data_IF_958507973777
#
_entry.id   IF_958507973777
#
_cell.length_a   1.000
_cell.length_b   1.000
_cell.length_c   1.000
_cell.angle_alpha   90.00
_cell.angle_beta   90.00
_cell.angle_gamma   90.00
#
_symmetry.space_group_name_H-M   'P 1'
#
loop_
_entity.id
_entity.type
_entity.pdbx_description
1 polymer ?
#
# COMPACT_ATOMS: atom_id res chain seq x y z
N UNK A 1 34.38 36.61 -14.73
CA UNK A 1 34.87 35.25 -13.92
C UNK A 1 33.51 33.79 -14.11
N UNK A 2 33.96 33.13 -15.06
CA UNK A 2 33.39 32.29 -14.87
C UNK A 2 33.20 31.00 -14.63
N UNK A 3 32.00 30.97 -13.75
CA UNK A 3 31.66 29.71 -13.06
C UNK A 3 31.95 28.31 -13.70
N UNK A 4 32.87 27.61 -13.35
CA UNK A 4 33.10 26.51 -13.58
C UNK A 4 32.24 25.47 -13.31
N UNK A 5 31.04 25.25 -14.08
CA UNK A 5 30.08 23.84 -13.48
C UNK A 5 30.25 22.91 -13.78
N UNK A 6 30.54 22.60 -11.73
CA UNK A 6 30.71 21.33 -12.04
C UNK A 6 30.12 20.27 -12.07
N UNK A 7 30.70 19.39 -13.10
CA UNK A 7 29.50 18.43 -13.59
C UNK A 7 28.89 17.53 -12.78
N UNK A 8 27.64 17.70 -12.46
CA UNK A 8 27.04 17.01 -11.60
C UNK A 8 26.47 15.69 -12.25
N UNK A 9 26.72 14.49 -11.88
CA UNK A 9 27.41 13.34 -12.39
C UNK A 9 26.31 12.18 -11.39
N UNK A 10 25.18 12.34 -12.27
CA UNK A 10 24.06 11.72 -11.47
C UNK A 10 24.38 10.03 -11.43
N UNK A 11 24.19 9.64 -9.78
CA UNK A 11 24.17 8.09 -9.92
C UNK A 11 22.39 6.97 -9.97
N UNK A 12 22.58 5.66 -10.36
CA UNK A 12 20.95 5.54 -10.07
C UNK A 12 20.69 4.94 -8.92
N UNK A 13 19.57 5.95 -8.79
CA UNK A 13 19.10 5.07 -7.46
C UNK A 13 17.84 4.23 -7.44
N UNK A 14 17.24 3.56 -8.93
CA UNK A 14 16.18 2.84 -8.90
C UNK A 14 17.64 1.35 -9.45
N UNK A 15 18.10 0.27 -8.34
CA UNK A 15 18.89 -0.30 -8.55
C UNK A 15 18.58 -1.68 -8.24
N UNK A 16 18.93 -2.93 -8.39
CA UNK A 16 18.40 -4.01 -7.94
C UNK A 16 18.20 -4.58 -6.60
N UNK A 17 18.75 -3.83 -5.59
CA UNK A 17 18.74 -3.56 -3.71
C UNK A 17 17.30 -2.75 -3.62
N UNK A 18 17.23 -1.61 -4.48
CA UNK A 18 15.64 -1.05 -4.30
C UNK A 18 14.67 -1.44 -4.51
N UNK A 19 15.06 -1.85 -6.35
CA UNK A 19 14.30 -3.11 -6.74
C UNK A 19 13.06 -4.26 -5.46
N UNK A 20 14.25 -5.00 -5.18
CA UNK A 20 14.20 -5.98 -4.35
C UNK A 20 13.50 -5.84 -2.83
N UNK A 21 13.82 -4.26 -2.23
CA UNK A 21 12.82 -3.97 -1.78
C UNK A 21 11.47 -3.64 -1.34
N UNK A 22 11.03 -3.00 -2.62
CA UNK A 22 9.74 -2.28 -3.27
C UNK A 22 8.78 -3.88 -3.57
N UNK A 23 9.87 -4.79 -3.81
CA UNK A 23 9.48 -6.35 -4.44
C UNK A 23 8.97 -7.28 -3.19
N UNK A 24 9.73 -6.91 -1.76
CA UNK A 24 9.49 -6.99 -0.59
C UNK A 24 8.44 -6.64 -0.05
N UNK A 25 8.02 -5.41 -0.32
CA UNK A 25 6.66 -4.47 0.35
C UNK A 25 5.57 -5.11 -0.57
N UNK A 26 5.64 -5.05 -1.43
CA UNK A 26 4.47 -5.81 -2.43
C UNK A 26 4.12 -7.23 -1.94
N UNK A 27 5.26 -7.76 -1.78
CA UNK A 27 4.82 -9.54 -1.81
C UNK A 27 4.61 -9.62 -0.34
N UNK A 28 5.25 -9.12 0.92
CA UNK A 28 4.62 -9.15 2.05
C UNK A 28 4.30 -8.77 3.06
N UNK A 29 4.61 -7.49 2.87
CA UNK A 29 4.05 -6.13 3.85
C UNK A 29 2.56 -5.93 3.44
N UNK A 30 2.33 -5.75 1.82
CA UNK A 30 0.82 -5.72 1.49
C UNK A 30 -0.01 -6.59 1.85
N UNK A 31 0.21 -7.92 1.66
CA UNK A 31 -0.78 -8.90 1.83
C UNK A 31 -1.19 -8.92 3.50
N UNK A 32 -0.13 -8.24 4.16
CA UNK A 32 0.04 -8.10 5.69
C UNK A 32 -0.56 -7.14 6.23
N UNK A 33 -0.63 -6.21 5.43
CA UNK A 33 -1.71 -4.74 5.86
C UNK A 33 -3.36 -4.98 5.16
N UNK A 34 -3.29 -5.86 4.35
CA UNK A 34 -4.53 -5.81 3.63
C UNK A 34 -5.46 -6.94 4.87
N UNK A 35 -4.68 -8.18 5.33
CA UNK A 35 -5.00 -8.99 6.36
C UNK A 35 -5.76 -8.47 7.81
N UNK A 36 -4.68 -7.53 7.96
CA UNK A 36 -4.89 -6.87 9.24
C UNK A 36 -6.09 -5.38 9.28
N UNK A 37 -6.11 -4.92 7.99
CA UNK A 37 -7.55 -4.20 7.68
C UNK A 37 -8.91 -4.88 7.79
N UNK A 38 -8.76 -6.43 7.07
CA UNK A 38 -10.24 -6.79 6.99
C UNK A 38 -10.65 -7.06 8.06
N UNK A 39 -9.40 -7.51 9.25
CA UNK A 39 -9.74 -8.19 10.47
C UNK A 39 -10.17 -7.01 11.61
N UNK A 40 -9.24 -6.29 11.69
CA UNK A 40 -9.53 -5.12 12.92
C UNK A 40 -10.13 -3.76 12.51
N UNK A 41 -10.13 -4.29 10.90
CA UNK A 41 -11.17 -2.47 10.55
C UNK A 41 -9.98 -1.70 10.32
N UNK A 42 -8.72 -1.65 11.10
CA UNK A 42 -7.95 -0.25 11.41
C UNK A 42 -7.04 0.13 10.06
N UNK A 43 -6.92 0.76 9.73
CA UNK A 43 -5.87 0.93 8.25
C UNK A 43 -4.15 0.49 8.76
N UNK A 44 -3.55 -0.26 7.70
CA UNK A 44 -2.71 -0.59 8.65
C UNK A 44 -2.37 -1.78 9.10
N UNK A 45 -1.29 -1.51 10.14
CA UNK A 45 -0.75 -3.01 10.51
C UNK A 45 -1.75 -2.90 12.21
N UNK A 46 -2.57 -1.82 12.61
CA UNK A 46 -2.68 -1.29 14.02
C UNK A 46 -2.01 -0.48 14.66
N UNK A 47 -0.76 -0.16 14.08
CA UNK A 47 0.40 0.47 15.26
C UNK A 47 -0.60 2.35 14.62
N UNK A 48 -0.85 2.46 15.58
CA UNK A 48 -1.12 4.22 15.51
C UNK A 48 -0.09 4.95 15.10
N UNK A 49 -0.58 5.67 13.83
CA UNK A 49 0.07 6.83 12.95
C UNK A 49 0.57 5.63 12.09
N UNK A 50 0.88 6.24 10.74
CA UNK A 50 1.35 6.01 9.51
C UNK A 50 2.61 5.21 9.66
N UNK A 51 3.00 4.50 10.31
CA UNK A 51 4.41 4.28 10.81
C UNK A 51 5.16 3.08 9.96
N UNK A 52 4.08 2.27 9.53
CA UNK A 52 4.59 1.02 8.46
C UNK A 52 4.84 1.47 6.86
N UNK A 53 5.12 2.53 6.62
CA UNK A 53 5.89 2.40 5.22
C UNK A 53 7.40 2.38 5.71
N UNK A 54 7.88 2.80 6.67
CA UNK A 54 9.57 3.03 7.32
C UNK A 54 9.66 1.69 7.79
N UNK A 55 8.88 0.58 7.78
CA UNK A 55 9.67 -0.69 8.64
C UNK A 55 10.27 -1.25 7.19
N UNK A 56 10.13 -0.87 6.30
CA UNK A 56 10.72 -1.43 4.55
C UNK A 56 12.07 -0.80 4.43
N UNK A 57 12.00 0.73 5.01
CA UNK A 57 13.25 1.76 4.39
C UNK A 57 14.23 1.06 5.78
N UNK A 58 13.47 1.30 7.08
CA UNK A 58 14.83 0.92 8.10
C UNK A 58 15.26 -0.73 8.47
N UNK A 59 14.22 -1.50 8.00
CA UNK A 59 15.00 -2.83 7.93
C UNK A 59 15.59 -3.39 6.47
N UNK A 60 15.37 -2.84 5.20
CA UNK A 60 16.52 -2.66 4.25
C UNK A 60 17.72 -1.45 4.43
N UNK A 61 17.72 -0.79 5.10
CA UNK A 61 18.53 -0.16 5.15
C UNK A 61 20.03 -0.06 6.39
N UNK A 62 19.32 -1.45 7.74
CA UNK A 62 20.17 -1.83 8.95
C UNK A 62 20.36 -3.03 8.25
N UNK A 63 19.46 -3.71 7.26
CA UNK A 63 20.16 -5.15 6.55
C UNK A 63 21.37 -4.77 5.70
N UNK A 64 21.23 -4.15 4.68
CA UNK A 64 22.16 -3.21 3.74
C UNK A 64 23.52 -2.86 4.60
N UNK A 65 23.46 -2.34 5.56
CA UNK A 65 24.42 -1.94 6.43
C UNK A 65 25.07 -3.13 7.44
N UNK A 66 23.90 -3.74 7.70
CA UNK A 66 24.62 -5.25 8.25
C UNK A 66 25.59 -6.11 7.34
N UNK A 67 25.33 -5.96 6.34
CA UNK A 67 26.00 -6.73 4.79
C UNK A 67 26.49 -5.85 4.62
N UNK A 68 27.54 -5.28 5.21
CA UNK A 68 28.91 -4.13 4.71
C UNK A 68 28.45 -3.19 3.36
N UNK A 69 27.44 -3.25 2.86
CA UNK A 69 27.63 -2.29 1.89
C UNK A 69 26.20 -1.21 2.04
N UNK A 70 26.08 -0.25 2.56
CA UNK A 70 25.03 0.68 2.83
C UNK A 70 24.32 1.23 1.95
N UNK A 71 22.81 1.37 1.80
CA UNK A 71 22.30 1.66 0.74
C UNK A 71 22.66 3.41 0.17
N UNK A 72 22.48 3.58 -0.88
CA UNK A 72 23.37 5.09 -1.07
C UNK A 72 21.78 6.12 -1.26
N UNK A 73 22.21 7.43 -0.85
CA UNK A 73 21.21 8.14 -0.64
C UNK A 73 19.92 8.09 -1.99
N UNK A 74 20.67 7.75 -3.36
CA UNK A 74 19.75 7.81 -4.55
C UNK A 74 19.07 6.62 -4.11
N UNK A 75 19.40 5.37 -3.80
CA UNK A 75 18.67 3.98 -3.51
C UNK A 75 17.48 4.44 -2.05
N UNK A 76 17.65 5.57 -1.38
CA UNK A 76 16.81 5.85 -0.46
C UNK A 76 15.91 6.66 -0.73
N UNK A 77 16.26 7.46 -1.86
CA UNK A 77 15.29 8.52 -1.94
C UNK A 77 14.17 7.74 -2.76
N UNK A 78 14.38 6.51 -3.90
CA UNK A 78 13.63 5.66 -4.85
C UNK A 78 12.62 4.49 -3.79
N UNK A 79 13.44 3.97 -2.49
CA UNK A 79 12.40 3.85 -1.51
C UNK A 79 11.81 4.23 -1.02
N UNK A 80 11.83 5.56 -0.07
CA UNK A 80 11.14 6.46 0.72
C UNK A 80 10.00 7.28 -0.84
N UNK A 81 10.01 7.55 -2.03
CA UNK A 81 9.20 7.73 -2.78
C UNK A 81 7.97 7.16 -3.56
N UNK A 82 8.86 5.65 -3.60
CA UNK A 82 7.35 4.67 -4.09
C UNK A 82 7.25 3.69 -3.09
N UNK A 83 7.61 3.72 -1.93
CA UNK A 83 7.12 2.96 -0.49
C UNK A 83 5.15 3.02 -0.20
N UNK A 84 5.21 4.14 -0.72
CA UNK A 84 3.45 4.47 -0.05
C UNK A 84 2.52 3.51 -1.37
N UNK A 85 3.57 3.90 -2.67
CA UNK A 85 2.75 2.82 -3.98
C UNK A 85 2.61 1.58 -3.50
N UNK A 86 3.91 0.96 -3.33
CA UNK A 86 3.71 -0.42 -2.94
C UNK A 86 3.06 -0.67 -1.81
N UNK A 87 2.67 0.21 -1.34
CA UNK A 87 2.10 -0.69 0.34
C UNK A 87 0.45 -0.14 0.18
N UNK A 88 0.10 1.33 -0.09
CA UNK A 88 -1.14 2.02 0.59
C UNK A 88 -1.94 1.82 -0.80
N UNK A 89 -1.70 1.48 -2.64
CA UNK A 89 -2.10 1.15 -3.58
C UNK A 89 -3.02 -0.05 -3.43
N UNK A 90 -2.79 -0.43 -2.84
CA UNK A 90 -3.72 -1.81 -2.52
C UNK A 90 -5.55 -1.31 -2.21
N UNK A 91 -5.15 -0.52 -0.78
CA UNK A 91 -6.46 -0.42 -0.14
C UNK A 91 -7.55 0.91 -1.01
N UNK A 92 -7.27 1.42 -2.33
CA UNK A 92 -7.97 1.82 -3.87
C UNK A 92 -9.01 1.03 -4.00
N UNK A 93 -8.47 -0.26 -4.39
CA UNK A 93 -9.11 -1.60 -4.44
C UNK A 93 -9.65 -2.04 -3.60
N UNK A 94 -9.41 -2.05 -2.68
CA UNK A 94 -9.83 -2.69 -1.28
C UNK A 94 -11.06 -2.41 -0.70
N UNK A 95 -11.50 -1.43 -0.89
CA UNK A 95 -12.53 -0.17 0.24
C UNK A 95 -13.46 0.00 -0.90
N UNK A 96 -13.70 -0.31 -1.92
CA UNK A 96 -14.96 -0.74 -2.77
C UNK A 96 -15.79 -1.85 -2.31
N UNK A 97 -14.74 -3.39 -2.29
CA UNK A 97 -14.94 -4.63 -1.63
C UNK A 97 -15.69 -4.47 -0.70
N UNK A 98 -14.73 -4.12 0.30
CA UNK A 98 -15.19 -3.85 1.95
C UNK A 98 -16.68 -3.12 2.15
N UNK A 99 -16.84 -1.65 0.69
CA UNK A 99 -18.14 -1.32 1.04
C UNK A 99 -19.12 -2.31 0.69
N UNK A 100 -18.87 -2.49 -0.20
CA UNK A 100 -20.40 -3.77 -0.79
C UNK A 100 -20.36 -5.16 0.26
N UNK A 101 -19.39 -5.34 1.12
CA UNK A 101 -19.53 -6.56 1.97
C UNK A 101 -20.41 -5.70 2.91
N UNK A 102 -20.11 -4.87 3.67
CA UNK A 102 -20.55 -3.83 4.71
C UNK A 102 -22.35 -3.56 4.52
N UNK A 103 -22.22 -3.80 2.84
CA UNK A 103 -23.90 -3.37 3.02
C UNK A 103 -24.53 -4.46 2.58
N UNK A 104 -23.77 -5.03 1.58
CA UNK A 104 -24.99 -6.21 1.20
C UNK A 104 -24.64 -7.71 2.07
N UNK A 105 -23.76 -8.04 3.03
CA UNK A 105 -23.75 -9.42 3.34
C UNK A 105 -24.78 -9.40 4.14
N UNK A 106 -25.19 -10.70 4.57
CA UNK A 106 -26.08 -11.63 5.23
C UNK A 106 -26.43 -10.79 6.69
N UNK A 107 -25.16 -10.68 7.61
CA UNK A 107 -25.23 -9.95 8.64
C UNK A 107 -26.13 -8.75 8.47
N UNK A 108 -25.48 -7.84 7.53
CA UNK A 108 -26.13 -6.32 7.29
C UNK A 108 -27.75 -7.01 6.88
N UNK A 109 -28.11 -7.58 5.94
CA UNK A 109 -29.44 -7.84 5.93
C UNK A 109 -30.29 -7.93 7.02
N UNK A 110 -29.48 -9.18 7.88
CA UNK A 110 -30.46 -9.75 8.96
C UNK A 110 -30.81 -8.34 10.20
N UNK A 111 -29.42 -7.53 10.35
CA UNK A 111 -29.68 -6.10 10.92
C UNK A 111 -30.58 -5.02 9.89
N UNK A 112 -31.05 -5.21 8.66
CA UNK A 112 -31.75 -4.14 8.30
C UNK A 112 -30.78 -2.96 8.35
N UNK A 113 -29.82 -2.96 8.19
CA UNK A 113 -28.75 -1.84 7.67
C UNK A 113 -28.99 -1.66 6.37
N UNK A 114 -28.99 -2.52 5.02
CA UNK A 114 -28.86 -2.33 3.99
C UNK A 114 -29.57 -1.37 3.34
N UNK A 115 -30.82 -1.41 3.97
CA UNK A 115 -31.87 -0.71 3.40
C UNK A 115 -31.50 0.72 3.57
N UNK A 116 -30.75 1.14 4.33
CA UNK A 116 -30.28 2.38 4.27
C UNK A 116 -28.79 3.12 4.16
N UNK A 117 -28.18 1.68 2.73
CA UNK A 117 -27.12 2.19 2.56
C UNK A 117 -27.42 2.94 0.94
N UNK A 118 -26.59 4.12 0.91
CA UNK A 118 -27.09 4.99 -0.11
C UNK A 118 -26.22 4.63 -1.63
N UNK A 119 -26.93 4.93 -2.67
CA UNK A 119 -26.00 4.42 -4.10
C UNK A 119 -24.64 5.20 -4.67
N UNK A 120 -24.94 6.49 -4.16
CA UNK A 120 -23.47 7.16 -3.93
C UNK A 120 -22.16 6.54 -3.44
N UNK A 121 -22.54 5.35 -2.46
CA UNK A 121 -21.51 5.20 -1.31
C UNK A 121 -20.84 3.36 -1.90
N UNK A 122 -22.00 2.98 -2.80
CA UNK A 122 -22.08 1.53 -2.45
C UNK A 122 -22.93 1.10 -4.20
N UNK A 123 -22.67 0.85 -4.87
CA UNK A 123 -23.46 0.44 -6.31
C UNK A 123 -24.80 -0.57 -6.00
N UNK A 124 -26.34 -0.27 -6.14
CA UNK A 124 -27.15 -1.15 -6.12
C UNK A 124 -27.05 -2.46 -6.01
N UNK A 125 -27.52 -3.37 -5.09
CA UNK A 125 -27.39 -4.76 -4.72
C UNK A 125 -27.26 -5.62 -6.39
N UNK A 126 -28.16 -5.01 -7.55
CA UNK A 126 -28.57 -5.82 -8.27
C UNK A 126 -26.84 -5.35 -9.49
N UNK A 127 -26.55 -4.16 -9.38
CA UNK A 127 -25.67 -4.11 -9.85
C UNK A 127 -24.61 -4.53 -9.52
N UNK A 128 -24.12 -4.66 -8.03
CA UNK A 128 -22.92 -5.26 -8.02
C UNK A 128 -22.96 -6.61 -7.60
N UNK A 129 -24.13 -7.39 -7.81
CA UNK A 129 -24.41 -8.60 -8.64
C UNK A 129 -23.96 -9.12 -10.03
N UNK A 130 -24.41 -7.72 -11.24
CA UNK A 130 -24.01 -8.06 -12.04
C UNK A 130 -22.19 -7.37 -12.53
N UNK A 131 -21.87 -6.76 -11.90
CA UNK A 131 -20.43 -6.83 -11.85
C UNK A 131 -19.93 -7.99 -11.39
N UNK A 132 -19.83 -8.48 -9.92
CA UNK A 132 -18.94 -9.59 -9.75
C UNK A 132 -19.72 -11.01 -10.66
N UNK A 133 -20.65 -10.89 -11.27
CA UNK A 133 -20.93 -12.54 -12.11
C UNK A 133 -20.56 -12.28 -14.18
N UNK A 134 -19.70 -11.34 -13.69
CA UNK A 134 -18.60 -11.47 -15.17
C UNK A 134 -17.96 -12.63 -15.49
N UNK A 135 -18.91 -13.51 -16.21
CA UNK A 135 -17.74 -14.19 -17.01
C UNK A 135 -16.91 -14.07 -18.24
#
# INVERSE_FOLDING_TARGET
MAEARTEVKYRPGLTWRSALALGFSLALVQPAMIYGWLVTGVAGLGLGANWWPWIVILLWSELARFLGHPLSKQELFILLAFQWMASLYAFMFLQPIYNMYVAYSAESKILGISKYVPTWWVPSEQDATRLLRVK
#
